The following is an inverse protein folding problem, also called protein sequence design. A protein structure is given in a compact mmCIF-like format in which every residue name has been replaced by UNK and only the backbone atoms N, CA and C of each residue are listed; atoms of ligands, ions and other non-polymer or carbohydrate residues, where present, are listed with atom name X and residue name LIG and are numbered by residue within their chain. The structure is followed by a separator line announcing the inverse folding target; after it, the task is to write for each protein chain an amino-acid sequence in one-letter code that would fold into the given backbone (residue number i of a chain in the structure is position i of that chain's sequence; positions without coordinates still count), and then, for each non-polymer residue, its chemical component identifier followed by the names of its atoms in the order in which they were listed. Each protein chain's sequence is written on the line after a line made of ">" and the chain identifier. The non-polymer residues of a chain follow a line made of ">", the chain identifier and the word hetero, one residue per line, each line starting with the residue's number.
data_IF_590061504198
#
_entry.id   IF_590061504198
#
_cell.length_a   1.000
_cell.length_b   1.000
_cell.length_c   1.000
_cell.angle_alpha   90.00
_cell.angle_beta   90.00
_cell.angle_gamma   90.00
#
_symmetry.space_group_name_H-M   'P 1'
#
loop_
_entity.id
_entity.type
_entity.pdbx_description
1 polymer ?
#
# COMPACT_ATOMS: atom_id res chain seq x y z
N UNK A 1 2.70 27.29 -0.63
CA UNK A 1 2.98 26.33 -2.17
C UNK A 1 2.97 25.16 -1.96
N UNK A 2 1.41 24.09 -2.51
CA UNK A 2 1.15 22.69 -2.03
C UNK A 2 2.68 22.19 -2.79
N UNK A 3 3.32 21.36 -2.39
CA UNK A 3 4.50 20.56 -2.67
C UNK A 3 4.54 19.45 -3.98
N UNK A 4 4.92 19.79 -5.42
CA UNK A 4 4.26 19.00 -5.96
C UNK A 4 4.97 17.72 -6.10
N UNK A 5 3.59 16.59 -6.34
CA UNK A 5 3.69 15.14 -6.06
C UNK A 5 3.85 14.62 -7.11
N UNK A 6 5.33 14.24 -7.47
CA UNK A 6 5.77 13.53 -8.49
C UNK A 6 5.07 12.65 -9.01
N UNK A 7 4.00 11.60 -8.70
CA UNK A 7 2.85 11.04 -8.96
C UNK A 7 1.71 11.70 -9.72
N UNK A 8 1.60 12.94 -9.52
CA UNK A 8 0.56 14.11 -10.13
C UNK A 8 0.05 14.13 -11.56
N UNK A 9 -0.75 13.77 -12.69
CA UNK A 9 -0.95 14.10 -13.20
C UNK A 9 -0.88 15.79 -13.54
N UNK A 10 -1.28 16.87 -12.60
CA UNK A 10 -1.51 17.68 -12.87
C UNK A 10 -0.95 18.47 -13.60
N UNK A 11 0.62 17.98 -13.94
CA UNK A 11 1.68 18.46 -14.77
C UNK A 11 1.15 18.22 -16.10
N UNK A 12 0.86 17.19 -16.37
CA UNK A 12 1.01 16.60 -17.85
C UNK A 12 -0.93 17.08 -18.54
N UNK A 13 -1.64 17.46 -17.53
CA UNK A 13 -3.10 17.78 -17.81
C UNK A 13 -3.24 19.12 -17.64
N UNK A 14 -2.05 20.01 -17.30
CA UNK A 14 -2.04 21.10 -17.14
C UNK A 14 -2.25 22.24 -18.18
N UNK A 15 -1.88 21.83 -19.42
CA UNK A 15 -1.96 22.47 -20.60
C UNK A 15 -3.04 22.10 -21.49
N UNK A 16 -3.85 21.15 -21.12
CA UNK A 16 -5.14 20.22 -21.77
C UNK A 16 -6.04 21.61 -21.06
N UNK A 17 -6.50 21.27 -19.54
CA UNK A 17 -7.26 22.02 -18.97
C UNK A 17 -7.45 23.53 -19.07
N UNK A 18 -6.15 23.89 -19.33
CA UNK A 18 -5.98 25.89 -19.72
C UNK A 18 -6.46 25.62 -21.05
N UNK A 19 -6.71 24.86 -22.17
CA UNK A 19 -7.74 24.72 -23.62
C UNK A 19 -9.19 26.11 -23.28
N UNK A 20 -9.47 26.48 -23.95
CA UNK A 20 -10.69 27.03 -24.23
C UNK A 20 -11.92 26.42 -24.32
N UNK A 21 -11.96 25.39 -24.52
CA UNK A 21 -12.95 23.97 -25.31
C UNK A 21 -12.91 22.81 -25.53
N UNK A 22 -12.87 22.03 -24.74
CA UNK A 22 -13.03 20.59 -25.19
C UNK A 22 -12.74 20.19 -26.22
N UNK A 23 -11.64 19.80 -27.07
CA UNK A 23 -11.75 19.05 -28.84
C UNK A 23 -11.19 17.78 -28.68
N UNK A 24 -11.05 17.02 -30.30
CA UNK A 24 -10.22 16.01 -30.62
C UNK A 24 -8.85 15.57 -30.11
N UNK A 25 -8.36 16.82 -29.61
CA UNK A 25 -6.90 16.73 -29.39
C UNK A 25 -7.00 16.68 -27.95
N UNK A 26 -8.04 17.05 -26.93
CA UNK A 26 -7.99 17.24 -26.03
C UNK A 26 -8.07 15.66 -25.19
N UNK A 27 -9.29 15.02 -26.18
CA UNK A 27 -9.50 13.35 -24.99
C UNK A 27 -7.76 12.49 -25.56
N UNK A 28 -6.93 13.06 -26.57
CA UNK A 28 -6.00 12.44 -27.00
C UNK A 28 -4.95 12.28 -26.14
N UNK A 29 -4.19 13.66 -25.70
CA UNK A 29 -3.91 14.15 -24.37
C UNK A 29 -4.05 13.51 -22.77
N UNK A 30 -5.06 13.58 -22.50
CA UNK A 30 -5.82 12.86 -21.88
C UNK A 30 -5.61 11.00 -21.52
N UNK A 31 -5.84 10.56 -22.88
CA UNK A 31 -5.39 9.45 -22.96
C UNK A 31 -3.77 9.38 -22.65
N UNK A 32 -3.08 9.64 -23.55
CA UNK A 32 -1.45 10.00 -23.09
C UNK A 32 -1.11 10.27 -21.58
N UNK A 33 -1.40 10.97 -21.09
CA UNK A 33 -1.09 11.49 -19.58
C UNK A 33 -1.70 10.46 -18.72
N UNK A 34 -3.22 9.28 -18.92
CA UNK A 34 -2.89 8.09 -18.22
C UNK A 34 -2.01 7.28 -18.24
N UNK A 35 -1.93 6.58 -19.88
CA UNK A 35 -0.90 5.80 -20.30
C UNK A 35 0.59 5.95 -19.48
N UNK A 36 0.98 7.39 -19.70
CA UNK A 36 1.95 6.92 -19.00
C UNK A 36 2.22 7.81 -17.04
N UNK A 37 0.93 7.85 -16.74
CA UNK A 37 0.62 7.60 -15.36
C UNK A 37 0.65 6.04 -14.80
N UNK A 38 0.71 5.45 -15.98
CA UNK A 38 0.84 3.37 -15.43
C UNK A 38 -0.73 2.93 -15.18
N UNK A 39 -1.59 3.60 -15.92
CA UNK A 39 -2.95 3.33 -15.86
C UNK A 39 -3.16 1.78 -16.14
N UNK A 40 -2.81 1.70 -17.39
CA UNK A 40 -2.76 0.69 -18.46
C UNK A 40 -3.75 0.52 -19.14
N UNK A 41 -3.81 0.01 -20.73
CA UNK A 41 -4.95 0.43 -21.75
C UNK A 41 -6.15 -0.06 -21.47
N UNK A 42 -6.71 -0.84 -20.73
CA UNK A 42 -7.84 -1.18 -19.99
C UNK A 42 -8.61 0.06 -19.17
N UNK A 43 -7.69 0.26 -18.53
CA UNK A 43 -8.37 1.09 -17.39
C UNK A 43 -8.80 2.72 -18.10
N UNK A 44 -7.64 3.04 -18.79
CA UNK A 44 -7.15 4.39 -19.56
C UNK A 44 -8.50 4.34 -20.58
N UNK A 45 -8.57 3.24 -21.34
CA UNK A 45 -10.08 3.45 -22.70
C UNK A 45 -11.30 3.53 -21.25
N UNK A 46 -11.05 2.46 -20.27
CA UNK A 46 -13.03 2.59 -19.57
C UNK A 46 -13.14 4.10 -18.89
N UNK A 47 -11.98 4.81 -18.29
CA UNK A 47 -11.98 6.54 -17.97
C UNK A 47 -12.33 7.39 -19.35
N UNK A 48 -11.61 7.06 -20.44
CA UNK A 48 -11.97 7.93 -21.40
C UNK A 48 -13.57 7.93 -21.69
N UNK A 49 -13.72 6.39 -21.87
CA UNK A 49 -15.27 6.34 -22.67
C UNK A 49 -15.86 6.54 -21.55
N UNK A 50 -16.39 6.72 -20.41
CA UNK A 50 -16.95 6.90 -19.60
C UNK A 50 -16.93 8.53 -19.73
N UNK A 51 -15.94 9.41 -19.42
CA UNK A 51 -16.04 10.87 -19.47
C UNK A 51 -16.39 11.32 -20.93
N UNK A 52 -16.39 10.87 -21.99
CA UNK A 52 -16.65 11.35 -23.61
C UNK A 52 -18.36 11.07 -23.34
N UNK A 53 -18.56 9.86 -22.24
CA UNK A 53 -20.18 9.49 -22.16
C UNK A 53 -20.72 11.08 -21.59
N UNK A 54 -20.23 11.38 -20.15
CA UNK A 54 -20.62 12.34 -19.40
C UNK A 54 -20.93 13.50 -20.22
N UNK A 55 -19.37 14.17 -20.76
CA UNK A 55 -19.24 14.97 -21.23
C UNK A 55 -20.54 15.28 -22.81
N UNK A 56 -20.79 14.73 -23.17
CA UNK A 56 -22.02 14.40 -24.11
C UNK A 56 -23.38 14.44 -23.38
N UNK A 57 -23.37 14.00 -22.46
CA UNK A 57 -24.70 13.56 -21.59
C UNK A 57 -25.03 15.18 -20.90
N UNK A 58 -24.11 15.73 -20.48
CA UNK A 58 -24.21 17.45 -19.73
C UNK A 58 -24.26 18.32 -20.65
N UNK A 59 -23.31 17.89 -22.74
CA UNK A 59 -23.22 19.21 -22.92
C UNK A 59 -22.33 20.11 -22.86
N UNK A 60 -21.15 19.62 -22.01
CA UNK A 60 -20.58 20.85 -21.70
C UNK A 60 -18.79 20.36 -22.54
N UNK A 61 -18.56 21.64 -22.53
CA UNK A 61 -16.98 22.13 -23.16
C UNK A 61 -16.24 22.55 -22.22
N UNK A 62 -16.39 23.03 -21.14
CA UNK A 62 -15.75 23.43 -20.22
C UNK A 62 -14.61 22.63 -19.74
N UNK A 63 -12.89 22.55 -20.22
CA UNK A 63 -12.14 21.75 -19.83
C UNK A 63 -11.70 21.50 -18.20
N UNK A 64 -12.82 22.69 -17.27
CA UNK A 64 -12.38 22.12 -16.02
C UNK A 64 -13.26 21.19 -15.44
N UNK A 65 -15.36 21.23 -16.22
CA UNK A 65 -15.56 20.09 -15.68
C UNK A 65 -15.10 18.82 -16.10
N UNK A 66 -14.48 18.53 -17.05
CA UNK A 66 -13.86 17.46 -17.87
C UNK A 66 -12.62 17.19 -16.31
N UNK A 67 -11.66 17.86 -15.98
CA UNK A 67 -10.84 17.41 -14.75
C UNK A 67 -11.80 17.46 -13.85
N UNK A 68 -13.13 17.89 -13.24
CA UNK A 68 -13.73 17.41 -12.16
C UNK A 68 -14.11 16.26 -12.29
N UNK A 69 -14.76 15.87 -13.44
CA UNK A 69 -15.57 14.52 -13.98
C UNK A 69 -14.45 13.57 -13.67
N UNK A 70 -13.15 13.92 -14.13
CA UNK A 70 -11.98 13.00 -14.08
C UNK A 70 -12.08 11.94 -12.29
N UNK A 71 -11.41 13.70 -11.68
CA UNK A 71 -11.53 13.28 -10.08
C UNK A 71 -12.42 12.55 -9.56
N UNK A 72 -13.70 12.89 -9.56
CA UNK A 72 -15.01 11.94 -9.09
C UNK A 72 -15.07 10.89 -9.92
N UNK A 73 -14.32 10.50 -11.18
CA UNK A 73 -14.37 8.93 -11.37
C UNK A 73 -13.42 8.01 -10.81
N UNK A 74 -12.61 8.90 -10.58
CA UNK A 74 -11.08 8.22 -9.76
C UNK A 74 -11.10 8.08 -8.49
N UNK A 75 -12.15 8.95 -7.68
CA UNK A 75 -12.28 8.70 -6.61
C UNK A 75 -13.65 7.36 -6.69
N UNK A 76 -14.35 6.99 -7.46
CA UNK A 76 -15.65 6.52 -7.37
C UNK A 76 -14.90 4.84 -7.37
N UNK A 77 -14.08 5.20 -8.14
CA UNK A 77 -13.41 3.82 -8.43
C UNK A 77 -12.73 3.22 -7.54
N UNK A 78 -12.13 4.01 -6.59
CA UNK A 78 -10.76 4.04 -5.30
C UNK A 78 -11.77 3.60 -4.70
N UNK A 79 -13.06 3.96 -4.69
CA UNK A 79 -13.75 3.36 -3.01
C UNK A 79 -14.65 2.72 -3.17
N UNK A 80 -14.17 1.48 -4.27
CA UNK A 80 -15.26 0.51 -4.32
C UNK A 80 -14.73 -0.50 -2.95
N UNK A 81 -13.51 -0.53 -2.27
CA UNK A 81 -13.06 -1.21 -1.48
C UNK A 81 -13.15 -0.80 -0.32
N UNK A 82 -13.28 -0.76 0.77
CA UNK A 82 -12.93 -0.92 2.18
C UNK A 82 -11.48 -0.71 2.47
N UNK A 83 -10.95 0.86 2.83
CA UNK A 83 -9.29 0.96 2.81
C UNK A 83 -9.13 1.27 4.75
N UNK A 84 -10.62 0.85 5.36
CA UNK A 84 -10.73 0.66 6.89
C UNK A 84 -9.35 -0.24 7.68
N UNK A 85 -8.27 -0.04 8.21
CA UNK A 85 -7.64 -1.05 8.91
C UNK A 85 -8.51 -1.65 10.13
N UNK A 86 -8.47 -3.09 9.66
CA UNK A 86 -9.02 -4.12 10.93
C UNK A 86 -8.37 -4.07 12.17
N UNK A 87 -8.44 -3.48 13.36
CA UNK A 87 -7.17 -3.58 14.38
C UNK A 87 -8.46 -3.63 15.55
N UNK A 88 -9.45 -4.17 15.52
CA UNK A 88 -10.39 -4.56 16.84
C UNK A 88 -9.80 -5.86 17.63
N UNK A 89 -9.35 -6.81 16.96
CA UNK A 89 -8.90 -7.83 18.30
C UNK A 89 -7.88 -7.01 18.72
N UNK A 90 -7.62 -7.91 19.99
CA UNK A 90 -6.50 -8.01 20.73
C UNK A 90 -5.84 -8.72 21.68
N UNK A 91 -4.74 -9.20 21.08
CA UNK A 91 -4.34 -8.95 19.97
C UNK A 91 -4.56 -8.14 18.55
N UNK A 92 -4.53 -7.42 17.97
CA UNK A 92 -4.45 -7.07 17.01
C UNK A 92 -3.37 -7.40 15.79
N UNK A 93 -3.14 -8.68 15.39
CA UNK A 93 -1.81 -9.48 14.88
C UNK A 93 -2.13 -8.87 13.61
N UNK A 94 -0.83 -8.23 12.90
CA UNK A 94 -0.46 -7.72 11.37
C UNK A 94 0.61 -8.10 11.01
N UNK A 95 0.41 -9.23 10.10
CA UNK A 95 1.98 -9.87 9.53
C UNK A 95 1.84 -8.60 8.04
N UNK A 96 3.38 -8.51 7.90
CA UNK A 96 3.70 -7.90 6.90
C UNK A 96 4.26 -8.12 6.41
N UNK A 97 4.03 -8.55 5.00
CA UNK A 97 4.35 -9.57 3.68
C UNK A 97 4.92 -8.66 2.61
N UNK A 98 5.58 -9.37 1.57
CA UNK A 98 6.28 -8.76 -0.06
C UNK A 98 7.80 -8.98 -0.05
N UNK A 99 8.15 -8.64 -1.37
CA UNK A 99 9.54 -9.25 -1.95
C UNK A 99 10.50 -7.93 -1.41
N UNK A 100 11.22 -8.11 -1.29
CA UNK A 100 13.18 -7.55 -0.34
C UNK A 100 12.82 -6.18 -1.54
N UNK A 101 13.23 -5.28 -0.51
CA UNK A 101 13.39 -3.89 -1.54
C UNK A 101 12.06 -3.00 -1.32
N UNK A 102 10.81 -3.74 -1.17
CA UNK A 102 10.24 -2.63 -1.43
C UNK A 102 9.43 -2.02 0.11
N UNK A 103 10.62 -2.24 1.22
CA UNK A 103 10.34 -1.28 2.10
C UNK A 103 9.49 -1.54 3.58
N UNK A 104 9.29 -2.92 3.91
CA UNK A 104 8.57 -3.65 4.66
C UNK A 104 9.33 -2.93 5.48
N UNK A 105 10.29 -3.61 6.02
CA UNK A 105 11.22 -2.83 7.51
C UNK A 105 10.98 -1.51 7.91
N UNK A 106 10.70 -0.83 6.72
CA UNK A 106 10.79 0.46 6.69
C UNK A 106 9.32 1.15 7.32
N UNK A 107 8.14 0.41 6.57
CA UNK A 107 6.81 0.05 7.14
C UNK A 107 6.45 -0.19 7.99
N UNK A 108 7.01 -1.04 8.22
CA UNK A 108 6.68 -1.83 10.43
C UNK A 108 7.09 -0.31 10.63
N UNK A 109 8.27 -0.15 11.12
CA UNK A 109 8.63 1.16 11.69
C UNK A 109 7.54 2.35 11.63
N UNK A 110 7.40 3.09 10.51
CA UNK A 110 6.36 3.78 10.63
C UNK A 110 5.28 3.55 10.99
N UNK A 111 4.21 2.37 10.49
CA UNK A 111 2.89 1.58 10.44
C UNK A 111 3.13 1.86 12.71
N UNK A 112 3.88 1.49 12.71
CA UNK A 112 4.50 1.61 14.78
C UNK A 112 4.15 2.85 15.43
N UNK A 113 5.49 3.73 14.65
CA UNK A 113 4.69 5.24 15.07
C UNK A 113 3.36 5.76 14.88
N UNK A 114 2.64 5.53 13.64
CA UNK A 114 1.52 5.79 13.43
C UNK A 114 0.08 5.59 14.41
N UNK A 115 0.44 4.09 14.68
CA UNK A 115 -0.47 3.68 15.84
C UNK A 115 -0.09 4.28 17.39
N UNK A 116 0.88 4.35 17.45
CA UNK A 116 1.32 5.19 18.37
C UNK A 116 1.34 6.40 19.06
N UNK A 117 1.11 7.35 17.69
CA UNK A 117 1.03 8.77 17.56
C UNK A 117 -1.08 8.87 18.06
N UNK A 118 -1.43 7.63 18.34
CA UNK A 118 -2.69 7.29 18.69
C UNK A 118 -3.25 6.52 19.87
N UNK A 119 -2.01 6.49 20.59
CA UNK A 119 -1.59 6.31 21.68
C UNK A 119 -1.58 4.90 22.14
N UNK A 120 -2.08 4.05 20.64
CA UNK A 120 -1.96 2.33 21.25
C UNK A 120 -0.80 1.72 21.67
N UNK A 121 -0.75 0.78 21.78
CA UNK A 121 0.58 -0.02 22.55
C UNK A 121 1.27 -1.25 21.40
N UNK A 122 2.35 -1.41 20.90
CA UNK A 122 2.42 -1.97 19.74
C UNK A 122 3.59 -2.92 19.89
N UNK A 123 4.20 -3.65 19.72
CA UNK A 123 5.21 -5.18 19.88
C UNK A 123 5.56 -5.27 17.98
N UNK A 124 6.44 -5.26 18.07
CA UNK A 124 6.87 -5.41 16.64
C UNK A 124 7.61 -7.24 16.97
N UNK A 125 7.23 -8.40 15.58
CA UNK A 125 8.26 -9.70 15.66
C UNK A 125 9.09 -9.73 14.45
N UNK A 126 10.41 -9.47 14.76
CA UNK A 126 11.07 -10.08 14.08
C UNK A 126 11.38 -10.92 13.42
N UNK A 127 10.69 -11.47 12.33
CA UNK A 127 10.73 -13.12 12.03
C UNK A 127 11.32 -13.21 10.63
N UNK A 128 12.04 -12.03 9.89
CA UNK A 128 13.44 -11.83 9.34
C UNK A 128 14.13 -12.84 9.38
N UNK A 129 14.30 -14.00 9.94
CA UNK A 129 15.93 -13.91 11.06
C UNK A 129 16.71 -14.49 10.00
N UNK A 130 16.73 -14.65 8.58
CA UNK A 130 17.27 -14.93 7.69
C UNK A 130 18.77 -13.63 7.29
N UNK A 131 17.95 -12.89 8.03
CA UNK A 131 19.04 -11.60 7.55
C UNK A 131 19.08 -10.83 9.18
N UNK A 132 20.49 -11.26 9.75
CA UNK A 132 21.09 -10.23 10.58
C UNK A 132 20.84 -9.30 11.06
N UNK A 133 20.73 -8.28 9.36
CA UNK A 133 21.22 -7.10 9.13
C UNK A 133 19.70 -6.25 9.16
N UNK A 134 18.84 -6.94 8.66
CA UNK A 134 16.76 -6.71 8.95
C UNK A 134 16.89 -6.36 10.46
N UNK A 135 16.80 -7.77 11.32
CA UNK A 135 16.71 -7.50 12.54
C UNK A 135 17.03 -6.27 13.30
N UNK A 136 18.55 -5.77 12.96
CA UNK A 136 19.15 -4.68 13.71
C UNK A 136 18.47 -3.42 13.28
N UNK A 137 17.84 -3.51 11.75
CA UNK A 137 17.44 -2.27 10.73
C UNK A 137 15.87 -2.04 11.56
N UNK A 138 15.18 -3.08 11.80
CA UNK A 138 13.90 -3.28 12.59
C UNK A 138 13.96 -2.89 13.79
N UNK A 139 14.96 -3.25 14.17
CA UNK A 139 15.18 -3.05 15.58
C UNK A 139 15.18 -1.25 16.19
N UNK A 140 16.08 -0.55 15.18
CA UNK A 140 16.47 0.56 14.80
C UNK A 140 15.01 1.66 14.71
N UNK A 141 14.38 1.02 14.00
CA UNK A 141 12.59 1.46 13.28
C UNK A 141 11.84 1.19 14.91
N UNK A 142 11.53 0.33 15.55
CA UNK A 142 10.96 -0.27 16.66
C UNK A 142 11.89 1.10 17.96
N UNK A 143 12.98 1.29 18.15
CA UNK A 143 13.30 2.12 18.92
C UNK A 143 12.68 3.68 18.38
N UNK A 144 12.99 4.40 17.28
CA UNK A 144 12.15 5.77 16.85
C UNK A 144 11.01 5.69 17.17
N UNK A 145 9.79 4.51 16.65
CA UNK A 145 8.69 4.57 17.03
C UNK A 145 8.32 4.24 18.41
N UNK A 146 9.21 3.98 19.46
CA UNK A 146 8.56 3.81 20.56
C UNK A 146 8.08 2.97 20.75
N UNK A 147 8.39 1.49 20.14
CA UNK A 147 7.73 0.37 20.56
C UNK A 147 8.77 -0.58 20.39
N UNK A 148 8.49 -1.78 21.66
CA UNK A 148 8.73 -2.92 21.97
C UNK A 148 8.76 -3.92 20.72
N UNK A 149 10.12 -4.39 20.78
CA UNK A 149 10.12 -5.61 19.87
C UNK A 149 10.82 -6.87 20.07
N UNK A 150 10.28 -8.04 19.90
CA UNK A 150 11.14 -9.61 19.82
C UNK A 150 11.65 -9.72 18.68
N UNK A 151 13.13 -10.04 19.05
CA UNK A 151 14.24 -10.87 18.67
C UNK A 151 14.42 -12.15 18.44
N UNK A 152 14.88 -12.73 17.41
CA UNK A 152 15.18 -14.34 17.23
C UNK A 152 16.34 -14.29 18.51
N UNK A 153 16.61 -15.21 19.32
CA UNK A 153 17.17 -15.71 20.40
C UNK A 153 18.73 -16.35 19.49
N UNK A 154 18.41 -17.18 18.71
CA UNK A 154 19.53 -17.44 17.44
C UNK A 154 19.45 -16.93 16.43
N UNK A 155 20.59 -17.00 15.66
CA UNK A 155 20.45 -16.73 14.05
C UNK A 155 20.10 -17.60 13.15
N UNK A 156 18.96 -17.43 12.27
CA UNK A 156 18.18 -18.54 11.71
C UNK A 156 17.04 -19.33 12.40
N UNK A 157 16.83 -18.82 14.20
CA UNK A 157 15.68 -19.37 14.55
C UNK A 157 14.82 -19.23 13.47
N UNK A 158 13.57 -20.47 13.82
CA UNK A 158 12.58 -20.48 12.81
C UNK A 158 10.96 -19.15 13.20
N UNK A 159 11.32 -18.47 11.97
CA UNK A 159 10.44 -17.49 11.72
C UNK A 159 8.67 -17.62 12.41
N UNK A 160 8.30 -18.88 12.46
CA UNK A 160 7.00 -19.37 13.07
C UNK A 160 6.99 -19.26 14.72
N UNK A 161 8.24 -19.63 15.27
CA UNK A 161 8.19 -19.47 16.63
C UNK A 161 8.78 -18.22 17.03
N UNK A 162 9.44 -17.56 16.28
CA UNK A 162 9.44 -15.56 16.77
C UNK A 162 7.95 -15.36 16.84
N UNK A 163 7.39 -15.64 15.81
CA UNK A 163 6.13 -14.88 15.78
C UNK A 163 5.33 -15.38 16.49
N UNK A 164 5.29 -16.57 17.28
CA UNK A 164 4.65 -17.16 18.19
C UNK A 164 5.04 -16.82 19.55
N UNK A 165 6.45 -16.35 19.96
CA UNK A 165 6.82 -15.82 21.21
C UNK A 165 6.29 -14.11 20.89
N UNK A 166 5.84 -13.89 19.99
CA UNK A 166 5.97 -11.98 20.23
C UNK A 166 4.36 -12.16 20.13
N UNK A 167 3.01 -12.75 19.85
CA UNK A 167 2.07 -12.66 20.06
C UNK A 167 1.66 -13.29 21.55
N UNK A 168 2.65 -14.17 22.46
CA UNK A 168 2.59 -14.80 23.16
C UNK A 168 2.45 -13.52 24.25
N UNK A 169 3.67 -13.34 24.25
CA UNK A 169 4.44 -11.84 25.10
C UNK A 169 3.10 -10.77 24.80
N UNK A 170 2.68 -10.21 23.74
CA UNK A 170 2.04 -9.38 23.53
C UNK A 170 0.39 -9.88 24.78
N UNK A 171 -0.15 -10.65 24.64
CA UNK A 171 -1.22 -11.58 25.56
C UNK A 171 -0.82 -11.20 27.05
N UNK A 172 0.27 -11.67 27.31
CA UNK A 172 0.73 -11.28 28.74
C UNK A 172 0.95 -9.96 29.28
N UNK A 173 1.44 -9.36 28.08
CA UNK A 173 1.79 -8.05 28.91
C UNK A 173 0.54 -7.13 28.57
N UNK A 174 -0.52 -7.39 28.14
CA UNK A 174 -1.74 -7.12 27.69
C UNK A 174 -1.86 -5.61 26.34
N UNK A 175 -0.39 -6.19 25.51
CA UNK A 175 -0.24 -4.86 23.99
C UNK A 175 -1.66 -5.78 23.13
N UNK A 176 -1.72 -3.86 22.70
CA UNK A 176 -3.03 -3.77 22.07
C UNK A 176 -2.63 -4.60 20.18
N UNK A 177 -1.72 -4.01 19.79
CA UNK A 177 -0.98 -4.57 18.23
C UNK A 177 -0.26 -5.12 18.48
N UNK A 178 -0.06 -5.89 17.77
CA UNK A 178 1.46 -6.87 17.05
C UNK A 178 1.84 -7.13 16.06
N UNK A 179 3.18 -6.44 15.22
CA UNK A 179 3.18 -6.16 13.79
C UNK A 179 4.64 -7.63 13.71
N UNK A 180 3.91 -8.54 12.65
CA UNK A 180 5.20 -9.22 12.35
C UNK A 180 5.74 -9.15 11.20
N UNK A 181 7.26 -9.01 11.16
CA UNK A 181 8.09 -9.04 10.23
C UNK A 181 8.21 -10.17 9.50
N UNK A 182 7.84 -10.62 7.49
CA UNK A 182 8.39 -11.32 7.29
C UNK A 182 9.35 -11.80 6.20
N UNK A 183 10.21 -12.67 5.93
CA UNK A 183 10.87 -12.54 5.00
C UNK A 183 10.34 -11.94 3.53
N UNK A 184 10.91 -11.79 2.21
CA UNK A 184 10.63 -11.17 1.03
C UNK A 184 11.15 -11.94 -0.15
N UNK A 185 11.89 -12.91 0.51
CA UNK A 185 13.11 -14.08 -0.97
C UNK A 185 11.90 -14.75 -1.85
N UNK A 186 11.30 -14.04 -2.86
CA UNK A 186 10.32 -14.48 -3.95
C UNK A 186 10.70 -15.85 -5.28
N UNK A 187 12.33 -15.32 -5.48
CA UNK A 187 13.13 -16.27 -6.26
C UNK A 187 12.90 -17.87 -5.89
N UNK A 188 12.43 -18.21 -4.64
CA UNK A 188 11.66 -19.05 -4.07
C UNK A 188 10.42 -19.82 -3.65
N UNK A 189 9.50 -19.26 -4.37
CA UNK A 189 8.24 -19.06 -4.18
C UNK A 189 7.48 -19.85 -3.72
N UNK A 190 8.25 -21.49 -3.63
CA UNK A 190 7.56 -22.73 -2.64
C UNK A 190 8.31 -22.07 -1.53
N UNK A 191 9.16 -22.07 -1.09
CA UNK A 191 9.70 -22.22 0.15
C UNK A 191 9.26 -20.60 1.07
N UNK A 192 8.93 -19.64 0.63
CA UNK A 192 8.67 -18.48 1.19
C UNK A 192 6.80 -18.62 1.24
N UNK A 193 6.45 -19.03 0.53
CA UNK A 193 4.83 -19.32 0.82
C UNK A 193 4.54 -20.80 1.87
N UNK A 194 5.74 -21.57 2.13
CA UNK A 194 5.60 -22.57 3.27
C UNK A 194 5.72 -22.03 4.65
N UNK A 195 6.79 -20.84 4.06
CA UNK A 195 6.75 -20.50 5.65
C UNK A 195 6.05 -19.47 6.30
N UNK A 196 5.34 -19.22 5.39
CA UNK A 196 4.25 -17.60 5.42
C UNK A 196 3.11 -18.29 5.68
N UNK A 197 2.82 -19.55 5.25
CA UNK A 197 1.43 -20.53 5.93
C UNK A 197 2.44 -21.22 7.26
N UNK A 198 3.00 -21.34 7.68
CA UNK A 198 3.61 -22.12 8.94
C UNK A 198 3.63 -20.94 9.94
N UNK A 199 4.21 -19.74 9.72
CA UNK A 199 4.17 -18.69 10.69
C UNK A 199 2.31 -17.90 11.29
N UNK A 200 1.41 -18.23 9.60
CA UNK A 200 0.27 -17.63 9.70
C UNK A 200 -0.66 -19.18 10.85
N UNK A 201 -0.24 -20.20 10.05
CA UNK A 201 -0.62 -21.10 11.20
C UNK A 201 -0.59 -21.23 12.67
N UNK A 202 0.62 -21.00 12.99
CA UNK A 202 1.37 -20.80 14.31
C UNK A 202 0.57 -19.63 15.23
N UNK A 203 0.23 -18.69 14.65
CA UNK A 203 -0.10 -17.22 15.33
C UNK A 203 -1.94 -17.26 15.47
N UNK A 204 -2.39 -18.29 14.48
CA UNK A 204 -4.17 -18.60 14.58
C UNK A 204 -4.40 -19.37 15.84
N UNK A 205 -3.48 -19.99 15.84
CA UNK A 205 -3.72 -21.11 17.60
C UNK A 205 -3.79 -20.15 18.61
N UNK A 206 -3.05 -18.90 18.95
CA UNK A 206 -3.08 -18.35 19.71
C UNK A 206 -4.30 -16.94 19.41
N UNK A 207 -4.50 -16.24 18.64
CA UNK A 207 -5.51 -15.42 18.18
C UNK A 207 -5.40 -15.19 16.45
N UNK A 208 -6.46 -14.95 15.98
CA UNK A 208 -6.74 -14.55 14.56
C UNK A 208 -6.19 -14.03 14.13
N UNK A 209 -5.50 -13.77 13.35
CA UNK A 209 -4.57 -12.84 12.41
C UNK A 209 -5.61 -11.43 12.02
N UNK A 210 -5.53 -10.22 12.17
CA UNK A 210 -6.34 -9.16 11.96
C UNK A 210 -6.41 -8.60 10.61
N UNK A 211 -4.97 -8.58 9.91
CA UNK A 211 -4.70 -8.04 8.96
C UNK A 211 -3.35 -8.51 8.02
N UNK A 212 -3.47 -9.22 6.97
CA UNK A 212 -2.26 -9.29 6.16
C UNK A 212 -1.70 -8.32 5.02
N UNK A 213 -0.89 -7.38 5.28
CA UNK A 213 -0.41 -6.35 4.99
C UNK A 213 0.59 -6.57 3.41
N UNK A 214 0.05 -6.54 2.00
CA UNK A 214 1.34 -6.84 1.62
C UNK A 214 1.73 -5.23 0.94
N UNK A 215 3.26 -5.25 1.06
CA UNK A 215 3.84 -4.00 0.86
C UNK A 215 3.97 -3.95 -0.83
N UNK A 216 3.73 -2.78 -1.40
CA UNK A 216 3.97 -2.86 -2.56
C UNK A 216 4.88 -1.72 -3.08
N UNK A 217 6.02 -1.61 -4.06
CA UNK A 217 7.32 -0.13 -4.45
C UNK A 217 6.41 0.26 -5.82
N UNK A 218 4.99 1.73 -5.30
CA UNK A 218 4.97 2.41 -6.77
C UNK A 218 6.11 2.75 -7.28
N UNK A 219 7.51 2.90 -7.48
CA UNK A 219 8.07 2.77 -8.62
C UNK A 219 8.17 1.37 -9.83
N UNK A 220 7.85 0.36 -9.09
CA UNK A 220 7.78 -1.18 -9.94
C UNK A 220 6.83 -0.77 -11.28
N UNK A 221 5.69 0.13 -10.91
CA UNK A 221 4.61 0.11 -12.07
C UNK A 221 4.05 -1.11 -12.12
N UNK A 222 3.33 -1.56 -13.18
CA UNK A 222 3.00 -2.92 -13.24
C UNK A 222 3.84 -4.43 -13.21
N UNK A 223 5.26 -4.01 -13.09
CA UNK A 223 5.91 -5.26 -12.63
C UNK A 223 5.71 -5.78 -11.01
N UNK A 224 4.96 -4.69 -10.79
CA UNK A 224 4.54 -4.92 -8.71
C UNK A 224 3.52 -5.54 -9.09
N UNK A 225 2.57 -5.79 -10.01
CA UNK A 225 1.29 -6.23 -10.31
C UNK A 225 1.53 -7.52 -9.98
N UNK A 226 1.98 -7.91 -11.13
CA UNK A 226 2.51 -9.48 -11.31
C UNK A 226 3.07 -10.10 -10.03
N UNK A 227 4.18 -9.62 -9.43
CA UNK A 227 4.28 -9.89 -7.89
C UNK A 227 3.32 -9.96 -6.74
N UNK A 228 2.01 -8.87 -6.99
CA UNK A 228 1.09 -8.98 -5.77
C UNK A 228 0.21 -10.10 -5.94
N UNK A 229 -0.14 -10.49 -7.27
CA UNK A 229 -1.05 -11.93 -7.18
C UNK A 229 -0.50 -13.13 -7.00
N UNK A 230 1.04 -13.43 -6.81
CA UNK A 230 1.58 -14.23 -6.36
C UNK A 230 1.51 -14.10 -4.73
N UNK A 231 1.38 -12.90 -4.04
CA UNK A 231 1.63 -13.12 -2.32
C UNK A 231 -0.09 -13.23 -2.20
N UNK A 232 -0.98 -12.57 -2.61
CA UNK A 232 -2.25 -12.67 -2.69
C UNK A 232 -3.31 -14.22 -2.75
N UNK A 233 -2.46 -14.85 -3.78
CA UNK A 233 -3.36 -16.06 -3.77
C UNK A 233 -2.53 -17.46 -2.86
N UNK A 234 -1.42 -17.07 -1.95
CA UNK A 234 -1.42 -17.56 -0.85
C UNK A 234 -0.79 -17.40 0.33
N UNK A 235 -0.87 -16.38 0.70
CA UNK A 235 -0.69 -15.48 1.89
C UNK A 235 -2.23 -14.91 2.47
N UNK A 236 -2.99 -14.89 1.88
CA UNK A 236 -4.11 -14.86 2.16
C UNK A 236 -4.17 -12.67 2.77
N UNK A 237 -3.78 -12.12 1.71
CA UNK A 237 -3.60 -11.12 1.93
C UNK A 237 -4.80 -10.18 1.92
N UNK A 238 -4.99 -9.22 2.98
CA UNK A 238 -6.44 -8.31 3.32
C UNK A 238 -6.36 -7.00 2.91
N UNK A 239 -5.04 -6.30 2.59
CA UNK A 239 -4.34 -4.80 2.48
C UNK A 239 -3.52 -4.57 2.03
N UNK A 240 -3.62 -3.64 0.88
CA UNK A 240 -2.50 -2.87 0.36
C UNK A 240 -1.19 -1.79 1.14
N UNK A 241 -0.47 -1.77 1.18
CA UNK A 241 0.55 -0.84 1.30
C UNK A 241 1.47 -0.70 0.38
N UNK A 242 1.16 0.71 -0.15
CA UNK A 242 2.10 1.55 -1.54
C UNK A 242 3.13 2.22 -0.90
N UNK A 243 4.45 2.24 -0.89
CA UNK A 243 5.64 2.97 -0.61
C UNK A 243 6.45 3.46 -1.89
N UNK A 244 6.85 4.20 -1.61
CA UNK A 244 7.82 5.42 -2.80
C UNK A 244 6.95 6.05 -3.86
N UNK A 245 5.95 6.39 -2.98
CA UNK A 245 5.28 7.14 -4.09
C UNK A 245 5.55 8.59 -4.61
N UNK A 246 6.15 9.05 -3.40
CA UNK A 246 7.31 10.51 -3.72
C UNK A 246 8.07 10.23 -4.95
N UNK A 247 8.96 9.24 -4.51
CA UNK A 247 10.07 8.60 -6.16
C UNK A 247 9.23 8.86 -7.23
N UNK A 248 7.54 7.91 -7.70
CA UNK A 248 7.38 7.51 -8.80
C UNK A 248 6.07 8.75 -9.48
N UNK A 249 6.52 8.87 -10.65
CA UNK A 249 5.47 9.83 -11.90
C UNK A 249 4.21 8.43 -12.01
N UNK A 250 4.20 7.54 -10.93
CA UNK A 250 3.08 6.28 -11.67
C UNK A 250 1.70 6.48 -10.59
N UNK A 251 0.92 7.54 -10.62
CA UNK A 251 0.31 7.11 -9.62
C UNK A 251 -1.24 6.22 -10.27
N UNK A 252 -1.40 6.27 -11.59
CA UNK A 252 -2.14 5.37 -12.41
C UNK A 252 -1.89 3.68 -11.77
N UNK A 253 -0.84 3.25 -11.27
CA UNK A 253 -0.50 2.11 -11.04
C UNK A 253 -1.53 1.40 -9.47
N UNK A 254 -1.94 2.30 -8.92
CA UNK A 254 -2.42 1.91 -7.51
C UNK A 254 -3.96 2.01 -7.92
N UNK A 255 -4.59 2.28 -9.04
CA UNK A 255 -5.78 1.98 -9.36
C UNK A 255 -5.83 0.73 -10.17
N UNK A 256 -4.68 0.57 -10.87
CA UNK A 256 -4.90 -1.21 -11.74
C UNK A 256 -4.32 -2.02 -10.58
N UNK A 257 -3.57 -1.67 -9.31
CA UNK A 257 -3.33 -2.94 -8.57
C UNK A 257 -4.46 -3.70 -7.96
N UNK A 258 -5.62 -2.25 -7.58
CA UNK A 258 -6.68 -2.34 -7.01
C UNK A 258 -8.12 -2.80 -7.90
N UNK A 259 -8.27 -2.72 -8.54
CA UNK A 259 -8.86 -3.19 -9.60
C UNK A 259 -8.61 -4.53 -10.03
N UNK A 260 -7.42 -4.92 -10.02
CA UNK A 260 -7.06 -6.31 -10.66
C UNK A 260 -6.65 -6.96 -9.33
N UNK A 261 -6.19 -6.93 -8.15
CA UNK A 261 -6.34 -7.63 -7.11
C UNK A 261 -7.62 -7.51 -6.17
N UNK A 262 -8.49 -7.15 -6.53
CA UNK A 262 -9.70 -7.03 -5.49
C UNK A 262 -9.22 -6.84 -4.16
N UNK A 263 -7.95 -6.19 -4.06
CA UNK A 263 -7.73 -6.14 -2.34
C UNK A 263 -7.72 -4.50 -2.25
N UNK A 264 -8.23 -4.07 -1.12
CA UNK A 264 -8.27 -2.77 -0.80
C UNK A 264 -6.68 -1.75 -0.27
N UNK A 265 -6.50 -1.23 -0.59
CA UNK A 265 -5.37 -0.26 -0.46
C UNK A 265 -5.73 0.32 1.21
N UNK A 266 -4.49 0.09 2.15
CA UNK A 266 -4.81 0.32 3.42
C UNK A 266 -4.12 1.69 4.13
N UNK A 267 -3.09 1.68 3.67
CA UNK A 267 -1.85 2.54 3.33
C UNK A 267 -1.23 3.29 2.80
N UNK A 268 -0.79 4.54 2.31
CA UNK A 268 0.52 4.83 1.83
C UNK A 268 1.44 5.22 2.19
N UNK A 269 2.92 5.31 2.20
CA UNK A 269 4.44 5.67 2.16
C UNK A 269 4.85 6.59 1.52
N UNK A 270 4.38 7.72 1.41
CA UNK A 270 5.47 9.28 0.79
C UNK A 270 6.25 10.17 1.43
N UNK A 271 7.08 9.39 2.01
CA UNK A 271 8.72 9.49 2.07
C UNK A 271 9.32 8.73 2.85
N UNK A 272 10.84 9.37 3.42
CA UNK A 272 11.45 8.16 4.28
C UNK A 272 11.23 8.46 5.44
N UNK A 273 10.66 9.79 6.09
CA UNK A 273 11.14 10.22 7.22
C UNK A 273 9.85 9.20 8.19
N UNK A 274 9.65 9.37 9.63
CA UNK A 274 9.15 8.40 10.19
C UNK A 274 7.34 8.47 10.11
N UNK A 275 7.40 9.42 10.14
CA UNK A 275 5.94 9.89 10.06
C UNK A 275 5.07 10.46 8.96
N UNK A 276 6.07 9.71 7.63
CA UNK A 276 5.38 9.39 6.53
C UNK A 276 4.94 8.42 5.58
N UNK A 277 3.94 8.26 6.45
CA UNK A 277 2.79 6.83 6.47
C UNK A 277 1.51 7.64 6.79
N UNK A 278 0.41 7.27 6.06
CA UNK A 278 -1.10 7.78 6.21
C UNK A 278 -1.88 7.15 5.58
N UNK A 279 -3.11 6.80 6.23
CA UNK A 279 -3.84 5.90 5.80
C UNK A 279 -4.43 6.40 4.43
N UNK A 280 -4.86 5.39 3.38
CA UNK A 280 -5.22 5.95 2.22
C UNK A 280 -6.72 6.32 2.87
N UNK A 281 -6.97 7.43 1.68
CA UNK A 281 -8.34 8.14 1.43
C UNK A 281 -8.76 7.90 0.15
N UNK A 282 -9.74 7.76 -0.39
CA UNK A 282 -9.91 8.20 -2.07
C UNK A 282 -9.70 8.85 -2.56
N UNK A 283 -10.84 10.42 -1.72
CA UNK A 283 -10.98 11.46 -2.16
C UNK A 283 -9.46 12.44 -2.13
N UNK A 284 -8.59 12.09 -1.14
CA UNK A 284 -7.65 12.79 -1.34
C UNK A 284 -6.48 12.12 -1.79
N UNK A 285 -6.14 10.83 -1.81
CA UNK A 285 -5.81 10.63 -3.07
C UNK A 285 -6.01 11.01 -4.69
N UNK A 286 -7.27 11.26 -5.01
CA UNK A 286 -7.62 11.18 -6.45
C UNK A 286 -7.49 12.77 -6.60
N UNK A 287 -7.69 13.57 -5.68
CA UNK A 287 -7.38 15.43 -5.54
C UNK A 287 -6.26 15.34 -6.34
N UNK A 288 -5.24 14.48 -4.98
CA UNK A 288 -3.87 14.91 -5.32
C UNK A 288 -3.18 14.35 -6.67
N UNK A 289 -3.75 13.05 -7.12
CA UNK A 289 -3.58 12.95 -8.68
C UNK A 289 -4.28 13.69 -9.83
N UNK A 290 -5.21 14.32 -9.29
CA UNK A 290 -5.61 15.20 -10.84
C UNK A 290 -5.18 16.88 -10.43
N UNK A 291 -5.21 16.71 -9.68
CA UNK A 291 -5.37 18.46 -9.27
C UNK A 291 -6.37 19.15 -8.69
#
# INVERSE_FOLDING_TARGET
>A
MAERTPWSLSGALRGMFAKKTIDAETWDDLEDALIQADFGPSITDAIVSELRAKVARYNTTDPTDLQRMLREGLEERLSTLDSTLNLSARPAVVLVVGVNGVGKTTTIGKFAKFLRTYDRSVLIGAADTFRAAAVEQLATWAERAGADIVRPQAHGQDPASVAFQTVERAMKDGTEIVIIDTAGRLQTKGGLMDELTKIRKVIEKQTPIAEVLLVLDATTGQNGLAQAEAFIQHAGVTGLVLTKLDGSAKGGFVLAVQEKTGIPIKLVGQGEGINDLTGFTPHVFAQKLVG
#
